data_IF_074317813558
#
_entry.id   IF_074317813558
#
_cell.length_a   1.000
_cell.length_b   1.000
_cell.length_c   1.000
_cell.angle_alpha   90.00
_cell.angle_beta   90.00
_cell.angle_gamma   90.00
#
_symmetry.space_group_name_H-M   'P 1'
#
loop_
_entity.id
_entity.type
_entity.pdbx_description
1 polymer ?
#
# COMPACT_ATOMS: atom_id res chain seq x y z
N UNK A 1 18.66 18.15 -9.43
CA UNK A 1 17.14 17.90 -8.85
C UNK A 1 16.90 17.05 -9.78
N UNK A 2 16.93 15.55 -9.55
CA UNK A 2 16.26 14.67 -10.24
C UNK A 2 14.87 14.04 -9.99
N UNK A 3 13.78 14.62 -10.80
CA UNK A 3 12.63 14.38 -10.66
C UNK A 3 12.21 12.83 -11.31
N UNK A 4 12.93 11.93 -10.35
CA UNK A 4 12.26 10.58 -10.76
C UNK A 4 10.92 10.57 -10.65
N UNK A 5 10.23 10.20 -11.96
CA UNK A 5 8.79 9.79 -13.03
C UNK A 5 8.84 8.82 -11.77
N UNK A 6 7.71 8.71 -10.81
CA UNK A 6 7.49 7.38 -9.88
C UNK A 6 6.78 6.64 -11.21
N UNK A 7 7.41 5.72 -11.45
CA UNK A 7 6.54 4.41 -12.73
C UNK A 7 5.18 4.68 -11.73
N UNK A 8 4.16 5.04 -12.69
CA UNK A 8 2.78 4.91 -12.61
C UNK A 8 2.14 3.44 -12.76
N UNK A 9 2.75 2.42 -11.58
CA UNK A 9 2.36 1.56 -12.29
C UNK A 9 1.21 0.60 -11.25
N UNK A 10 0.00 0.43 -12.09
CA UNK A 10 -0.90 -0.37 -12.11
C UNK A 10 -0.72 -2.13 -11.63
N UNK A 11 0.87 -2.23 -11.68
CA UNK A 11 1.47 -3.70 -11.70
C UNK A 11 1.20 -4.30 -10.26
N UNK A 12 1.54 -3.39 -9.30
CA UNK A 12 1.41 -3.67 -8.00
C UNK A 12 0.18 -4.20 -7.53
N UNK A 13 -0.98 -3.66 -7.78
CA UNK A 13 -2.17 -4.43 -7.49
C UNK A 13 -2.92 -5.38 -8.41
N UNK A 14 -2.69 -5.87 -9.75
CA UNK A 14 -2.82 -6.56 -10.91
C UNK A 14 -1.97 -7.77 -9.92
N UNK A 15 -1.00 -7.66 -10.08
CA UNK A 15 0.52 -8.53 -9.46
C UNK A 15 -0.47 -9.41 -8.01
N UNK A 16 -0.90 -8.61 -7.18
CA UNK A 16 -0.92 -8.88 -5.51
C UNK A 16 -2.52 -8.92 -5.55
N UNK A 17 -3.25 -8.75 -6.62
CA UNK A 17 -4.97 -8.83 -6.26
C UNK A 17 -5.42 -10.19 -5.81
N UNK A 18 -4.77 -11.04 -6.09
CA UNK A 18 -5.33 -12.74 -6.11
C UNK A 18 -5.15 -13.42 -4.02
N UNK A 19 -3.76 -12.47 -4.66
CA UNK A 19 -3.09 -12.83 -3.32
C UNK A 19 -3.39 -12.32 -1.66
N UNK A 20 -4.07 -10.90 -1.84
CA UNK A 20 -4.53 -10.16 -1.03
C UNK A 20 -5.79 -10.15 -0.95
N UNK A 21 -6.83 -11.55 -1.04
CA UNK A 21 -8.09 -11.83 -1.21
C UNK A 21 -8.13 -11.83 0.46
N UNK A 22 -9.00 -11.25 1.27
CA UNK A 22 -9.06 -11.44 2.87
C UNK A 22 -9.53 -12.95 2.59
N UNK A 23 -9.33 -13.28 4.23
CA UNK A 23 -9.74 -14.97 4.67
C UNK A 23 -9.02 -15.27 5.16
N UNK A 24 -8.97 -16.93 5.16
CA UNK A 24 -8.21 -17.86 5.87
C UNK A 24 -7.01 -18.62 5.31
N UNK A 25 -7.06 -18.22 3.87
CA UNK A 25 -5.97 -18.95 2.88
C UNK A 25 -4.54 -18.37 3.36
N UNK A 26 -4.04 -19.02 3.90
CA UNK A 26 -2.72 -18.89 4.23
C UNK A 26 -1.73 -18.03 2.45
N UNK A 27 -1.46 -16.93 2.68
CA UNK A 27 -0.12 -16.74 1.71
C UNK A 27 1.53 -17.43 2.08
N UNK A 28 1.97 -18.06 1.05
CA UNK A 28 3.26 -18.34 0.99
C UNK A 28 4.37 -16.76 1.99
N UNK A 29 5.08 -16.89 2.98
CA UNK A 29 5.95 -16.13 3.28
C UNK A 29 7.10 -15.29 2.57
N UNK A 30 7.39 -16.39 1.47
CA UNK A 30 8.32 -16.07 -0.10
C UNK A 30 7.16 -14.89 -0.72
N UNK A 31 5.93 -15.21 -0.82
CA UNK A 31 5.47 -14.15 -1.61
C UNK A 31 4.84 -12.49 -1.13
N UNK A 32 5.25 -12.71 0.48
CA UNK A 32 4.94 -11.44 1.23
C UNK A 32 6.32 -10.76 0.65
N UNK A 33 7.46 -11.85 1.25
CA UNK A 33 9.04 -10.92 0.65
C UNK A 33 9.30 -10.42 -0.49
N UNK A 34 8.26 -11.22 -1.48
CA UNK A 34 8.62 -10.63 -2.72
C UNK A 34 7.90 -9.42 -3.06
N UNK A 35 6.83 -9.14 -2.18
CA UNK A 35 5.53 -7.63 -1.93
C UNK A 35 6.73 -6.72 -1.29
N UNK A 36 7.22 -7.22 -0.02
CA UNK A 36 7.74 -6.04 0.82
C UNK A 36 9.22 -5.55 0.00
N UNK A 37 10.00 -6.17 -1.01
CA UNK A 37 10.68 -6.16 -2.09
C UNK A 37 10.08 -5.37 -2.93
N UNK A 38 9.47 -5.62 -3.65
CA UNK A 38 8.57 -4.66 -4.78
C UNK A 38 8.05 -3.15 -4.44
N UNK A 39 7.74 -3.56 -2.92
CA UNK A 39 7.52 -2.17 -2.60
C UNK A 39 8.62 -1.12 -2.42
N UNK A 40 9.80 -1.54 -1.81
CA UNK A 40 11.05 -1.22 -1.88
C UNK A 40 11.51 -0.24 -3.18
N UNK A 41 11.40 -1.65 -4.15
CA UNK A 41 12.09 -1.19 -5.11
C UNK A 41 11.48 -0.05 -6.25
N UNK A 42 9.98 0.27 -5.85
CA UNK A 42 9.52 1.09 -6.40
C UNK A 42 9.04 2.42 -5.86
N UNK A 43 10.00 2.85 -4.49
CA UNK A 43 9.74 3.73 -3.50
C UNK A 43 8.80 3.72 -3.14
N UNK A 44 7.62 2.58 -2.12
CA UNK A 44 6.43 3.28 -2.05
C UNK A 44 6.64 3.16 -0.21
N UNK A 45 7.91 2.88 0.30
CA UNK A 45 8.07 2.59 1.80
C UNK A 45 8.71 3.89 1.85
N UNK A 46 8.54 4.77 2.97
CA UNK A 46 8.88 6.02 3.71
C UNK A 46 10.18 5.94 4.20
N UNK A 47 11.21 6.55 3.43
CA UNK A 47 13.01 6.79 3.91
C UNK A 47 12.53 7.88 5.45
N UNK A 48 11.91 8.77 5.47
CA UNK A 48 11.91 9.67 6.46
C UNK A 48 10.50 9.35 7.13
N UNK A 49 10.28 8.27 8.49
CA UNK A 49 9.40 8.00 8.98
C UNK A 49 9.47 8.01 10.50
N UNK A 50 7.65 8.39 10.56
CA UNK A 50 7.90 9.07 12.51
C UNK A 50 6.95 7.71 12.94
N UNK A 51 7.53 7.31 13.97
CA UNK A 51 6.25 6.71 15.11
C UNK A 51 5.08 7.49 15.45
N UNK A 52 4.79 8.79 15.62
CA UNK A 52 4.03 9.56 16.30
C UNK A 52 3.00 9.85 15.13
N UNK A 53 2.95 9.86 13.83
CA UNK A 53 2.58 9.98 12.59
C UNK A 53 1.52 8.77 12.48
N UNK A 54 2.60 7.75 12.17
CA UNK A 54 2.03 6.73 12.41
C UNK A 54 0.99 6.11 13.41
N UNK A 55 1.05 6.33 14.56
CA UNK A 55 0.16 6.77 16.03
C UNK A 55 -0.67 7.63 16.03
N UNK A 56 -0.89 8.45 14.91
CA UNK A 56 -2.43 9.09 14.63
C UNK A 56 -2.97 8.64 13.42
N UNK A 57 -2.54 7.59 12.81
CA UNK A 57 -3.21 7.03 12.08
C UNK A 57 -3.66 5.35 11.99
N UNK A 58 -3.01 4.48 12.78
CA UNK A 58 -2.94 2.99 12.89
C UNK A 58 -4.65 2.77 13.57
N UNK A 59 -5.40 3.54 13.49
CA UNK A 59 -6.55 3.31 13.40
C UNK A 59 -7.47 3.02 12.26
N UNK A 60 -6.54 3.00 10.65
CA UNK A 60 -6.79 2.88 9.82
C UNK A 60 -6.30 1.15 9.52
N UNK A 61 -5.82 0.37 10.36
CA UNK A 61 -5.39 -0.83 10.27
C UNK A 61 -6.72 -1.34 10.87
N UNK A 62 -7.14 -0.62 12.11
CA UNK A 62 -8.22 -1.75 13.10
C UNK A 62 -10.05 -1.67 11.85
N UNK A 63 -9.52 -0.31 11.06
CA UNK A 63 -10.86 -0.02 10.55
C UNK A 63 -10.31 0.11 8.91
N UNK A 64 -10.47 -1.06 8.45
CA UNK A 64 -10.39 -0.75 7.14
C UNK A 64 -10.98 -0.45 6.07
N UNK A 65 -12.53 -0.18 6.36
CA UNK A 65 -13.51 0.56 5.70
C UNK A 65 -12.74 1.94 5.05
N UNK A 66 -12.39 2.28 6.40
CA UNK A 66 -11.94 4.25 6.31
C UNK A 66 -10.54 4.36 5.44
N UNK A 67 -10.01 3.23 4.41
CA UNK A 67 -8.73 3.57 4.13
C UNK A 67 -9.58 3.79 2.48
N UNK A 68 -10.62 3.25 2.34
CA UNK A 68 -11.62 4.26 0.97
C UNK A 68 -11.17 5.43 0.77
N UNK A 69 -11.10 6.05 1.60
CA UNK A 69 -10.51 7.38 2.16
C UNK A 69 -9.61 8.20 2.16
N UNK A 70 -8.29 7.79 2.43
CA UNK A 70 -7.07 7.50 2.93
C UNK A 70 -6.13 9.02 1.40
N UNK A 71 -5.16 9.05 1.88
CA UNK A 71 -4.96 9.90 1.01
C UNK A 71 -3.55 9.15 0.55
N UNK A 72 -2.96 9.36 -0.08
CA UNK A 72 -1.86 8.09 -0.87
C UNK A 72 -0.63 8.14 0.31
N UNK A 73 -0.41 9.50 1.00
CA UNK A 73 0.50 9.51 2.05
C UNK A 73 0.26 8.74 3.30
N UNK A 74 -0.86 8.34 3.64
CA UNK A 74 -1.72 7.75 4.45
C UNK A 74 -1.35 6.46 4.20
N UNK A 75 -1.59 5.66 2.94
CA UNK A 75 -1.20 4.36 2.11
C UNK A 75 0.09 4.25 2.36
N UNK A 76 0.92 4.96 1.82
CA UNK A 76 2.20 4.68 2.45
C UNK A 76 2.82 4.66 3.34
N UNK A 77 2.30 5.72 4.27
CA UNK A 77 2.20 5.06 6.20
C UNK A 77 2.25 4.14 6.92
N UNK A 78 0.95 3.07 6.08
CA UNK A 78 0.19 1.95 6.38
C UNK A 78 1.86 1.22 6.13
N UNK A 79 1.29 0.77 5.00
CA UNK A 79 2.58 0.00 4.08
C UNK A 79 3.79 0.11 5.01
N UNK A 80 4.38 1.07 5.24
CA UNK A 80 6.01 1.52 5.90
C UNK A 80 5.72 0.88 7.20
N UNK A 81 5.13 1.55 7.58
CA UNK A 81 4.59 0.94 9.08
C UNK A 81 5.16 -0.26 9.23
N UNK A 82 3.66 -1.43 8.66
CA UNK A 82 3.41 -2.70 8.62
C UNK A 82 4.74 -3.53 8.59
N UNK A 83 5.41 -2.47 7.72
CA UNK A 83 6.52 -3.86 6.10
C UNK A 83 7.73 -3.77 7.62
N UNK A 84 7.57 -2.27 8.31
CA UNK A 84 8.81 -2.60 9.62
C UNK A 84 8.77 -2.63 10.63
N UNK A 85 6.85 -3.45 11.04
CA UNK A 85 6.76 -4.33 12.13
C UNK A 85 7.06 -5.79 11.54
N UNK A 86 6.94 -6.00 10.54
CA UNK A 86 6.94 -7.49 10.06
C UNK A 86 8.47 -8.07 10.52
N UNK A 87 9.18 -6.97 10.48
CA UNK A 87 10.89 -7.52 10.60
C UNK A 87 10.87 -7.65 12.68
N UNK A 88 10.11 -6.94 13.43
CA UNK A 88 10.34 -7.39 14.49
C UNK A 88 9.26 -8.25 15.03
N UNK A 89 7.98 -8.63 14.32
CA UNK A 89 6.81 -9.36 14.71
C UNK A 89 6.72 -9.89 13.42
N UNK A 90 7.11 -11.81 13.26
CA UNK A 90 6.43 -11.92 11.84
C UNK A 90 4.63 -12.38 12.02
N UNK A 91 4.64 -12.05 10.66
CA UNK A 91 2.89 -12.65 10.28
C UNK A 91 2.00 -11.32 10.49
N UNK A 92 2.83 -10.02 10.99
CA UNK A 92 1.88 -8.97 10.97
C UNK A 92 0.96 -9.07 9.37
N UNK A 93 1.94 -8.47 8.39
CA UNK A 93 1.75 -8.55 6.86
C UNK A 93 0.68 -9.12 6.90
N UNK A 94 0.56 -10.77 7.21
CA UNK A 94 -0.06 -11.80 7.05
C UNK A 94 -1.82 -11.33 7.83
N UNK A 95 -1.40 -11.03 9.27
CA UNK A 95 -2.40 -10.72 9.57
C UNK A 95 -3.07 -9.18 8.91
N UNK A 96 -2.37 -8.02 8.50
CA UNK A 96 -3.32 -7.36 7.65
C UNK A 96 -3.84 -7.77 6.30
N UNK A 97 -3.37 -9.07 5.86
CA UNK A 97 -4.00 -9.58 4.95
C UNK A 97 -5.61 -10.19 4.99
N UNK A 98 -4.88 -11.08 5.95
CA UNK A 98 -6.42 -11.60 6.41
C UNK A 98 -7.85 -10.92 6.84
N UNK A 99 -7.02 -9.95 7.46
CA UNK A 99 -8.49 -8.61 8.05
C UNK A 99 -8.83 -7.84 6.44
N UNK A 100 -8.25 -8.25 5.70
CA UNK A 100 -8.50 -7.37 4.02
C UNK A 100 -8.25 -5.97 4.24
N UNK A 101 -7.11 -5.21 4.82
CA UNK A 101 -6.31 -4.16 5.37
C UNK A 101 -5.17 -4.22 4.04
N UNK A 102 -4.64 -4.82 3.41
CA UNK A 102 -3.69 -5.22 2.23
C UNK A 102 -4.69 -4.90 1.06
N UNK A 103 -5.41 -5.21 0.59
CA UNK A 103 -6.04 -5.15 -0.31
C UNK A 103 -6.78 -4.00 -0.53
N UNK A 104 -7.33 -3.11 0.85
CA UNK A 104 -8.30 -1.70 1.04
C UNK A 104 -7.53 -1.07 0.09
N UNK A 105 -5.83 -1.04 1.26
CA UNK A 105 -4.94 -0.41 0.69
C UNK A 105 -4.30 -0.09 -0.98
N UNK A 106 -4.22 -1.62 -1.66
CA UNK A 106 -3.72 -1.98 -2.96
C UNK A 106 -5.60 -1.32 -4.07
N UNK A 107 -6.49 -1.65 -3.54
CA UNK A 107 -7.55 -0.93 -3.99
C UNK A 107 -7.58 1.01 -4.38
N UNK A 108 -7.17 1.35 -2.73
CA UNK A 108 -7.32 2.62 -3.19
C UNK A 108 -6.16 3.60 -3.88
N UNK A 109 -4.71 2.87 -3.40
CA UNK A 109 -3.65 3.01 -5.06
C UNK A 109 -4.34 3.12 -5.65
N UNK A 110 -4.91 2.15 -6.44
CA UNK A 110 -5.31 2.47 -7.85
C UNK A 110 -6.09 2.83 -8.40
N UNK A 111 -6.96 3.32 -7.18
CA UNK A 111 -8.40 4.36 -7.66
C UNK A 111 -7.45 5.98 -7.73
N UNK A 112 -6.46 6.07 -7.01
CA UNK A 112 -6.23 6.80 -6.97
C UNK A 112 -5.26 7.50 -8.09
N UNK A 113 -4.44 6.63 -8.62
CA UNK A 113 -4.21 6.37 -10.08
C UNK A 113 -4.88 6.85 -11.15
N UNK A 114 -5.64 6.26 -11.28
CA UNK A 114 -7.11 5.99 -12.48
C UNK A 114 -7.24 7.70 -12.32
N UNK A 115 -7.61 8.32 -11.14
CA UNK A 115 -8.43 9.84 -11.28
C UNK A 115 -6.98 10.50 -11.34
N UNK A 116 -5.77 10.73 -10.97
CA UNK A 116 -4.59 11.47 -11.45
C UNK A 116 -4.34 11.24 -12.74
N UNK A 117 -4.79 10.39 -13.49
CA UNK A 117 -4.52 9.95 -14.82
C UNK A 117 -5.59 10.54 -15.53
N UNK A 118 -6.93 10.79 -15.92
CA UNK A 118 -7.89 11.12 -16.40
C UNK A 118 -7.82 12.72 -16.27
N UNK A 119 -7.34 13.23 -14.90
CA UNK A 119 -7.37 14.82 -15.24
C UNK A 119 -5.84 15.12 -15.28
N UNK A 120 -5.07 14.27 -15.98
CA UNK A 120 -3.81 14.55 -16.97
C UNK A 120 -4.54 14.57 -18.29
N UNK A 121 -5.37 13.91 -18.75
CA UNK A 121 -5.31 13.92 -19.86
C UNK A 121 -6.66 15.15 -20.42
N UNK A 122 -7.20 15.48 -19.15
CA UNK A 122 -8.71 16.37 -19.81
C UNK A 122 -7.60 17.90 -19.65
N UNK A 123 -6.75 18.02 -18.82
CA UNK A 123 -5.87 19.16 -18.84
C UNK A 123 -5.23 19.76 -20.17
N UNK A 124 -4.49 18.61 -21.00
CA UNK A 124 -3.99 18.62 -22.49
C UNK A 124 -4.84 18.67 -23.33
N UNK A 125 -5.79 18.31 -22.96
CA UNK A 125 -7.23 18.43 -24.30
C UNK A 125 -8.34 19.81 -24.28
N UNK A 126 -7.51 20.96 -24.21
CA UNK A 126 -7.95 22.07 -23.65
C UNK A 126 -6.65 23.02 -24.18
#
# INVERSE_FOLDING_TARGET
>A
METSAMTTDSGLYTKYLKDFTAGDVSLHRERMLEFVSDLTTQGWLLANFTWDYWYNNSYLVDKPAYIRDASVAQCRLLLTAMTRLEVFSPGVLENMRRQGVLLAIMERLQRLEVVTSDKQVAFITR
#
